data_IF_254895916488
#
_entry.id   IF_254895916488
#
_cell.length_a   1.000
_cell.length_b   1.000
_cell.length_c   1.000
_cell.angle_alpha   90.00
_cell.angle_beta   90.00
_cell.angle_gamma   90.00
#
_symmetry.space_group_name_H-M   'P 1'
#
loop_
_entity.id
_entity.type
_entity.pdbx_description
1 polymer ?
#
# COMPACT_ATOMS: atom_id res chain seq x y z
N UNK A 1 -42.28 -15.57 10.56
CA UNK A 1 -40.96 -15.75 10.25
C UNK A 1 -40.13 -14.95 8.82
N UNK A 2 -40.44 -13.93 9.07
CA UNK A 2 -40.50 -12.95 7.58
C UNK A 2 -39.83 -11.57 7.82
N UNK A 3 -39.04 -11.25 9.07
CA UNK A 3 -38.68 -10.43 9.66
C UNK A 3 -37.08 -9.66 9.47
N UNK A 4 -36.58 -11.21 9.49
CA UNK A 4 -34.84 -10.73 9.24
C UNK A 4 -34.52 -10.96 8.19
N UNK A 5 -34.85 -11.02 7.08
CA UNK A 5 -33.89 -11.10 5.64
C UNK A 5 -33.88 -9.51 5.05
N UNK A 6 -34.97 -9.30 5.58
CA UNK A 6 -35.24 -7.73 5.09
C UNK A 6 -33.87 -6.26 5.46
N UNK A 7 -33.39 -7.02 7.33
CA UNK A 7 -32.42 -6.31 7.58
C UNK A 7 -31.03 -6.51 7.58
N UNK A 8 -31.16 -7.50 6.62
CA UNK A 8 -29.20 -8.00 5.96
C UNK A 8 -29.13 -7.72 4.46
N UNK A 9 -30.39 -7.55 4.01
CA UNK A 9 -29.94 -6.66 2.64
C UNK A 9 -30.16 -4.99 2.62
N UNK A 10 -30.70 -4.90 3.60
CA UNK A 10 -30.68 -3.14 4.11
C UNK A 10 -29.19 -2.56 4.74
N UNK A 11 -28.46 -4.12 5.56
CA UNK A 11 -26.82 -3.87 5.89
C UNK A 11 -25.86 -4.05 4.47
N UNK A 12 -26.24 -5.32 4.04
CA UNK A 12 -25.63 -5.04 2.65
C UNK A 12 -25.44 -3.97 2.02
N UNK A 13 -26.53 -3.30 1.66
CA UNK A 13 -26.95 -1.56 0.74
C UNK A 13 -25.71 -0.59 1.63
N UNK A 14 -25.90 -0.80 2.86
CA UNK A 14 -25.29 0.28 3.79
C UNK A 14 -23.74 -0.20 3.39
N UNK A 15 -23.22 -1.34 3.83
CA UNK A 15 -22.13 -1.56 3.43
C UNK A 15 -21.06 -1.52 1.97
N UNK A 16 -22.42 -1.81 1.15
CA UNK A 16 -21.92 -1.27 -0.16
C UNK A 16 -21.42 0.23 -0.64
N UNK A 17 -22.52 0.89 0.04
CA UNK A 17 -22.37 2.67 -0.08
C UNK A 17 -21.21 3.23 0.92
N UNK A 18 -20.93 2.20 1.77
CA UNK A 18 -19.70 2.81 2.99
C UNK A 18 -18.51 2.42 1.77
N UNK A 19 -18.29 1.69 1.12
CA UNK A 19 -16.87 0.87 0.80
C UNK A 19 -17.19 2.00 -0.29
N UNK A 20 -17.83 2.53 -1.21
CA UNK A 20 -18.18 3.78 -2.24
C UNK A 20 -17.53 4.92 -1.85
N UNK A 21 -17.58 5.04 -0.71
CA UNK A 21 -17.51 6.08 -0.25
C UNK A 21 -15.91 6.29 0.29
N UNK A 22 -15.40 5.57 0.91
CA UNK A 22 -14.12 5.32 1.46
C UNK A 22 -12.72 5.54 0.53
N UNK A 23 -13.40 6.36 -0.29
CA UNK A 23 -12.70 6.99 -1.87
C UNK A 23 -12.17 8.50 -1.92
N UNK A 24 -13.14 8.91 -0.74
CA UNK A 24 -13.62 10.42 -1.12
C UNK A 24 -13.54 11.20 0.38
N UNK A 25 -12.16 11.54 0.46
CA UNK A 25 -12.51 12.51 1.85
C UNK A 25 -12.20 13.88 0.92
N UNK A 26 -13.22 14.70 1.11
CA UNK A 26 -13.43 16.08 0.83
C UNK A 26 -12.85 16.61 2.02
N UNK A 27 -12.23 17.92 2.11
CA UNK A 27 -11.67 18.32 3.55
C UNK A 27 -12.72 19.44 3.83
N UNK A 28 -14.02 19.16 3.95
CA UNK A 28 -14.87 20.03 4.43
C UNK A 28 -16.18 19.08 5.42
N UNK A 29 -16.01 18.82 6.51
CA UNK A 29 -17.17 18.61 7.43
C UNK A 29 -16.72 18.22 8.72
N UNK A 30 -16.72 18.68 9.74
CA UNK A 30 -16.52 18.66 11.05
C UNK A 30 -18.09 17.65 11.63
N UNK A 31 -17.34 16.38 11.42
CA UNK A 31 -18.12 15.24 12.37
C UNK A 31 -17.47 14.23 12.45
N UNK A 32 -16.58 13.95 13.44
CA UNK A 32 -15.70 12.52 13.31
C UNK A 32 -16.52 11.82 14.13
N UNK A 33 -16.61 10.84 13.34
CA UNK A 33 -16.88 9.11 13.94
C UNK A 33 -15.51 8.85 14.11
N UNK A 34 -15.09 8.13 15.71
CA UNK A 34 -13.40 7.73 15.92
C UNK A 34 -13.69 6.56 14.88
N UNK A 35 -12.37 6.68 13.57
CA UNK A 35 -12.30 6.11 12.79
C UNK A 35 -11.46 4.98 13.54
N UNK A 36 -11.80 3.93 13.03
CA UNK A 36 -11.24 2.62 14.02
C UNK A 36 -9.56 2.71 13.13
N UNK A 37 -8.49 3.27 14.07
CA UNK A 37 -7.27 2.88 13.91
C UNK A 37 -6.84 2.20 13.43
N UNK A 38 -6.21 2.61 11.79
CA UNK A 38 -5.60 1.83 11.09
C UNK A 38 -4.28 0.80 11.52
N UNK A 39 -4.32 -0.05 12.21
CA UNK A 39 -3.42 -0.69 12.71
C UNK A 39 -2.71 -1.75 11.36
N UNK A 40 -1.44 -0.82 11.54
CA UNK A 40 -0.36 -2.20 10.98
C UNK A 40 -0.39 -3.68 11.36
N UNK A 41 -0.44 -4.42 10.56
CA UNK A 41 0.05 -5.87 11.02
C UNK A 41 1.05 -6.30 11.58
N UNK A 42 0.54 -6.91 12.64
CA UNK A 42 2.07 -7.75 13.51
C UNK A 42 2.77 -8.43 12.58
N UNK A 43 3.87 -8.91 13.01
CA UNK A 43 4.68 -9.79 12.50
C UNK A 43 4.35 -10.58 11.72
N UNK A 44 3.65 -11.72 13.21
CA UNK A 44 3.10 -12.89 13.35
C UNK A 44 1.88 -12.61 11.73
N UNK A 45 0.92 -11.89 11.83
CA UNK A 45 -0.25 -12.07 10.98
C UNK A 45 0.17 -11.48 9.27
N UNK A 46 1.91 -10.43 9.41
CA UNK A 46 2.10 -10.56 8.07
C UNK A 46 2.78 -11.62 7.73
N UNK A 47 3.42 -12.67 8.44
CA UNK A 47 4.41 -13.72 8.35
C UNK A 47 3.12 -14.33 7.74
N UNK A 48 2.09 -15.17 8.67
CA UNK A 48 1.14 -15.85 8.23
C UNK A 48 0.64 -15.64 6.31
N UNK A 49 -0.27 -13.96 6.39
CA UNK A 49 -0.27 -13.42 4.75
C UNK A 49 0.34 -13.75 3.92
N UNK A 50 1.65 -13.58 4.20
CA UNK A 50 2.80 -13.99 2.82
C UNK A 50 3.08 -14.96 2.75
N UNK A 51 3.37 -16.33 3.32
CA UNK A 51 2.67 -17.75 3.72
C UNK A 51 1.48 -17.73 2.40
N UNK A 52 0.06 -16.97 3.08
CA UNK A 52 -0.90 -18.03 2.16
C UNK A 52 -0.93 -17.06 0.91
N UNK A 53 0.22 -16.12 0.82
CA UNK A 53 -0.28 -15.20 -0.58
C UNK A 53 0.60 -15.71 -1.77
N UNK A 54 1.47 -16.88 -1.38
CA UNK A 54 2.70 -17.29 -1.90
C UNK A 54 1.82 -18.30 -3.03
N UNK A 55 2.63 -18.08 -4.53
CA UNK A 55 2.03 -18.49 -5.84
C UNK A 55 0.43 -17.92 -6.17
N UNK A 56 -0.02 -16.93 -4.78
CA UNK A 56 -1.60 -15.95 -5.62
C UNK A 56 -1.21 -15.30 -6.46
N UNK A 57 -2.20 -14.97 -7.54
CA UNK A 57 -2.07 -14.07 -8.60
C UNK A 57 -1.41 -13.03 -8.12
N UNK A 58 -1.63 -12.34 -7.26
CA UNK A 58 -1.19 -11.09 -7.00
C UNK A 58 -0.23 -10.82 -5.84
N UNK A 59 0.81 -11.73 -5.32
CA UNK A 59 1.72 -12.07 -4.37
C UNK A 59 2.83 -11.12 -4.97
N UNK A 60 3.51 -10.70 -5.95
CA UNK A 60 4.27 -10.07 -6.43
C UNK A 60 3.96 -8.27 -6.08
N UNK A 61 2.74 -8.04 -6.17
CA UNK A 61 1.89 -6.52 -5.90
C UNK A 61 1.94 -6.56 -4.11
N UNK A 62 1.72 -7.25 -3.64
CA UNK A 62 1.73 -7.25 -1.86
C UNK A 62 3.12 -7.40 -1.56
N UNK A 63 3.97 -7.76 -2.36
CA UNK A 63 5.59 -7.97 -1.37
C UNK A 63 5.58 -6.62 -1.94
N UNK A 64 5.66 -6.07 -3.29
CA UNK A 64 6.36 -4.81 -3.61
C UNK A 64 5.48 -3.86 -2.95
N UNK A 65 4.85 -3.81 -2.41
CA UNK A 65 3.94 -2.68 -1.92
C UNK A 65 4.87 -2.69 -0.17
N UNK A 66 5.38 -3.75 0.59
CA UNK A 66 5.19 -3.98 1.51
C UNK A 66 7.00 -3.67 1.61
N UNK A 67 7.86 -3.76 0.42
CA UNK A 67 8.74 -3.43 -0.07
C UNK A 67 9.10 -1.62 -0.09
N UNK A 68 8.05 -0.97 -0.12
CA UNK A 68 8.14 -0.06 -1.09
C UNK A 68 7.92 1.36 -0.73
N UNK A 69 6.04 0.83 0.07
CA UNK A 69 4.80 1.64 0.64
C UNK A 69 4.20 2.91 -0.16
N UNK A 70 4.41 2.03 -1.45
CA UNK A 70 3.40 2.59 -2.84
C UNK A 70 2.27 2.73 -2.59
N UNK A 71 1.21 3.75 -2.82
CA UNK A 71 -0.12 3.58 -2.77
C UNK A 71 -0.54 2.69 -4.37
N UNK A 72 -1.31 2.25 -4.04
CA UNK A 72 -1.85 1.18 -4.77
C UNK A 72 -2.32 1.85 -6.36
N UNK A 73 -2.46 3.36 -6.45
CA UNK A 73 -2.84 3.74 -7.52
C UNK A 73 -1.33 3.98 -8.48
N UNK A 74 -0.46 4.14 -7.54
CA UNK A 74 0.93 4.46 -8.00
C UNK A 74 1.37 3.09 -8.30
N UNK A 75 0.97 1.71 -7.42
CA UNK A 75 1.49 0.65 -8.11
C UNK A 75 0.74 0.27 -9.71
N UNK A 76 -0.05 0.64 -9.73
CA UNK A 76 -0.93 -0.09 -10.57
C UNK A 76 -0.10 1.57 -12.25
N UNK A 77 0.29 2.31 -11.48
CA UNK A 77 0.41 3.49 -12.65
C UNK A 77 2.00 3.57 -13.16
N UNK A 78 3.09 2.02 -12.33
CA UNK A 78 3.79 1.79 -12.22
C UNK A 78 4.76 0.97 -13.82
N UNK A 79 5.67 1.93 -14.77
CA UNK A 79 6.12 1.89 -15.95
C UNK A 79 7.52 1.19 -16.04
N UNK A 80 7.67 0.48 -16.82
CA UNK A 80 9.36 -0.28 -16.72
C UNK A 80 10.03 0.97 -17.08
N UNK A 81 10.07 1.85 -17.71
CA UNK A 81 10.82 3.03 -17.95
C UNK A 81 11.19 3.80 -16.75
N UNK A 82 10.40 3.82 -15.73
CA UNK A 82 10.45 4.53 -14.03
C UNK A 82 11.43 3.48 -13.33
N UNK A 83 11.77 2.16 -13.71
CA UNK A 83 12.78 1.28 -13.37
C UNK A 83 13.98 1.50 -13.73
N UNK A 84 15.20 1.88 -12.47
CA UNK A 84 16.68 1.45 -12.77
C UNK A 84 16.91 0.29 -11.88
N UNK A 85 17.51 -0.73 -12.68
CA UNK A 85 17.84 -1.89 -11.95
C UNK A 85 19.06 -1.52 -11.91
N UNK A 86 20.27 -1.23 -12.44
CA UNK A 86 21.36 -0.56 -12.25
C UNK A 86 21.40 -0.03 -10.68
N UNK A 87 20.88 1.31 -10.75
CA UNK A 87 20.86 2.33 -9.73
C UNK A 87 19.87 1.98 -8.31
N UNK A 88 19.21 0.54 -8.38
CA UNK A 88 18.13 -0.07 -7.87
C UNK A 88 16.98 1.05 -7.17
N UNK A 89 16.63 1.42 -8.78
CA UNK A 89 15.60 2.87 -7.89
C UNK A 89 14.16 3.04 -8.56
N UNK A 90 13.03 3.04 -8.27
CA UNK A 90 11.78 3.97 -9.11
C UNK A 90 11.59 5.01 -8.87
N UNK A 91 10.95 5.52 -10.00
CA UNK A 91 10.74 7.11 -10.13
C UNK A 91 8.99 6.86 -10.01
N UNK A 92 8.10 7.47 -9.08
CA UNK A 92 6.66 8.20 -8.76
C UNK A 92 6.80 8.98 -9.74
N UNK A 93 5.85 8.71 -11.06
CA UNK A 93 5.40 9.96 -11.79
C UNK A 93 4.10 10.12 -12.04
N UNK A 94 3.09 9.08 -11.66
CA UNK A 94 2.01 8.85 -11.79
C UNK A 94 1.05 8.01 -10.87
N UNK A 95 -0.42 8.59 -10.73
CA UNK A 95 -1.36 7.59 -10.07
C UNK A 95 -2.15 6.85 -11.24
N UNK A 96 -2.87 5.97 -11.31
CA UNK A 96 -3.85 5.14 -11.85
C UNK A 96 -4.88 4.49 -11.51
N UNK A 97 -6.01 5.48 -11.84
CA UNK A 97 -7.16 4.77 -10.88
C UNK A 97 -8.12 4.25 -12.20
N UNK A 98 -9.01 3.03 -11.62
CA UNK A 98 -10.35 2.93 -12.61
C UNK A 98 -11.78 3.18 -12.62
N UNK A 99 -12.21 4.28 -13.01
CA UNK A 99 -13.28 4.96 -12.54
C UNK A 99 -14.61 4.11 -12.79
N UNK A 100 -14.89 3.87 -12.14
CA UNK A 100 -16.45 2.50 -12.61
C UNK A 100 -17.66 2.99 -13.30
N UNK A 101 -17.76 4.81 -13.11
CA UNK A 101 -19.05 5.49 -13.59
C UNK A 101 -18.47 5.32 -15.03
N UNK A 102 -17.18 5.89 -15.44
CA UNK A 102 -16.79 6.18 -16.84
C UNK A 102 -16.47 4.91 -17.57
N UNK A 103 -16.46 3.78 -16.92
CA UNK A 103 -15.82 2.60 -17.33
C UNK A 103 -14.19 2.48 -17.85
N UNK A 104 -13.38 3.26 -17.29
CA UNK A 104 -12.43 3.83 -17.92
C UNK A 104 -11.01 4.26 -16.83
N UNK A 105 -9.87 4.10 -17.38
CA UNK A 105 -8.82 4.12 -16.59
C UNK A 105 -8.28 5.48 -16.66
N UNK A 106 -8.54 5.99 -15.55
CA UNK A 106 -7.57 7.44 -15.02
C UNK A 106 -6.19 7.22 -14.94
N UNK A 107 -5.33 8.06 -15.67
CA UNK A 107 -3.74 8.11 -15.81
C UNK A 107 -3.75 9.61 -14.91
N UNK A 108 -3.45 9.52 -13.76
CA UNK A 108 -3.31 11.43 -13.52
C UNK A 108 -1.62 10.96 -12.80
N UNK A 109 -1.58 12.94 -12.65
CA UNK A 109 -0.56 13.24 -11.86
C UNK A 109 -0.16 13.32 -10.27
N UNK A 110 0.95 13.09 -9.46
CA UNK A 110 -0.31 12.74 -8.24
C UNK A 110 0.02 13.77 -7.78
N UNK A 111 -0.92 13.89 -6.78
CA UNK A 111 -1.86 14.80 -6.44
C UNK A 111 -1.03 15.78 -5.97
N UNK A 112 0.26 15.99 -5.51
CA UNK A 112 1.15 16.75 -4.75
C UNK A 112 2.47 16.75 -5.10
N UNK A 113 3.17 17.63 -5.03
CA UNK A 113 4.85 18.03 -5.74
C UNK A 113 5.75 16.62 -5.20
N UNK A 114 5.34 16.57 -3.87
CA UNK A 114 5.68 15.56 -2.52
C UNK A 114 5.59 13.78 -3.61
N UNK A 115 4.34 13.98 -4.14
CA UNK A 115 3.69 12.33 -4.73
C UNK A 115 4.84 12.17 -5.97
N UNK A 116 5.71 13.16 -6.10
CA UNK A 116 7.17 13.10 -7.17
C UNK A 116 8.00 12.39 -6.40
N UNK A 117 8.62 11.70 -6.33
CA UNK A 117 9.71 11.33 -5.95
C UNK A 117 10.38 9.89 -6.34
N UNK A 118 11.26 9.33 -6.02
CA UNK A 118 12.22 8.67 -6.39
C UNK A 118 12.89 7.49 -5.13
N UNK A 119 12.56 6.28 -5.47
CA UNK A 119 12.56 5.44 -4.08
C UNK A 119 13.44 4.31 -4.19
N UNK A 120 14.81 4.23 -3.45
CA UNK A 120 15.44 3.34 -3.51
C UNK A 120 14.80 1.91 -3.33
N UNK A 121 15.41 0.77 -4.27
CA UNK A 121 14.89 -0.25 -4.15
C UNK A 121 15.73 -1.97 -2.85
N UNK A 122 15.34 -2.70 -2.62
CA UNK A 122 15.90 -3.63 -1.58
C UNK A 122 16.10 -4.45 -2.47
N UNK A 123 16.74 -5.61 -2.59
CA UNK A 123 17.30 -6.56 -3.44
C UNK A 123 16.17 -7.42 -3.67
N UNK A 124 15.44 -7.49 -2.37
CA UNK A 124 13.95 -8.28 -2.25
C UNK A 124 13.14 -7.47 -3.22
N UNK A 125 13.04 -6.35 -3.68
CA UNK A 125 12.33 -5.44 -4.38
C UNK A 125 12.29 -5.60 -5.87
N UNK A 126 14.15 -5.66 -5.92
CA UNK A 126 14.56 -5.76 -7.66
C UNK A 126 14.25 -7.72 -7.73
N UNK A 127 14.37 -8.16 -7.22
CA UNK A 127 13.91 -9.84 -7.45
C UNK A 127 12.55 -9.59 -7.95
N UNK A 128 11.59 -9.53 -7.18
CA UNK A 128 9.86 -9.41 -7.17
C UNK A 128 10.16 -8.56 -8.55
N UNK A 129 10.51 -7.49 -9.06
CA UNK A 129 10.36 -6.53 -10.26
C UNK A 129 10.90 -7.54 -11.17
N UNK A 130 12.02 -8.29 -11.15
CA UNK A 130 12.54 -9.61 -12.05
C UNK A 130 11.18 -10.81 -12.19
N UNK A 131 10.95 -11.33 -11.64
CA UNK A 131 9.63 -11.97 -11.15
C UNK A 131 8.59 -11.74 -11.76
N UNK A 132 8.50 -10.54 -11.84
CA UNK A 132 7.39 -9.99 -12.36
C UNK A 132 7.69 -9.78 -13.74
N UNK A 133 8.52 -9.70 -14.59
CA UNK A 133 9.35 -9.16 -16.01
C UNK A 133 8.85 -10.77 -16.49
N UNK A 134 9.50 -11.50 -15.84
CA UNK A 134 9.29 -12.98 -16.30
C UNK A 134 7.96 -13.41 -16.61
N UNK A 135 6.92 -13.01 -15.43
CA UNK A 135 5.72 -13.03 -15.52
C UNK A 135 4.86 -12.64 -16.68
N UNK A 136 4.98 -11.37 -16.95
CA UNK A 136 4.92 -10.67 -17.92
C UNK A 136 4.95 -11.21 -19.35
N UNK A 137 6.05 -11.91 -19.38
CA UNK A 137 6.48 -12.63 -20.99
C UNK A 137 5.35 -13.55 -21.24
N UNK A 138 4.86 -14.38 -20.15
CA UNK A 138 4.14 -14.98 -19.89
C UNK A 138 2.43 -15.21 -20.63
N UNK A 139 2.34 -14.24 -20.99
CA UNK A 139 1.29 -13.28 -20.69
C UNK A 139 0.65 -13.04 -22.20
N UNK A 140 -0.43 -14.22 -22.99
CA UNK A 140 -0.18 -14.29 -24.68
C UNK A 140 -0.24 -13.33 -25.27
N UNK A 141 -1.13 -12.24 -25.13
CA UNK A 141 -1.33 -11.19 -25.78
C UNK A 141 -0.91 -9.67 -24.54
N UNK A 142 -0.58 -8.60 -25.24
CA UNK A 142 -0.55 -7.55 -23.95
C UNK A 142 -1.09 -5.57 -25.43
N UNK A 143 -1.71 -5.11 -25.42
CA UNK A 143 -1.85 -4.40 -26.45
C UNK A 143 -1.08 -3.36 -25.65
N UNK A 144 -0.44 -2.85 -26.91
CA UNK A 144 0.03 -1.57 -27.32
C UNK A 144 -0.06 -0.23 -25.98
N UNK A 145 -1.36 -0.24 -25.51
CA UNK A 145 -1.47 0.59 -24.56
C UNK A 145 -0.89 0.49 -23.09
N UNK A 146 -0.98 -0.83 -22.91
CA UNK A 146 -0.37 -1.36 -21.47
C UNK A 146 0.76 -2.31 -21.45
N UNK A 147 1.40 -2.45 -22.71
CA UNK A 147 3.09 -2.86 -22.61
C UNK A 147 3.79 -2.56 -21.79
N UNK A 148 4.18 -1.10 -21.89
CA UNK A 148 4.85 -0.44 -20.70
C UNK A 148 4.92 -0.64 -19.08
N UNK A 149 3.51 -1.40 -18.86
CA UNK A 149 3.42 -1.07 -17.58
C UNK A 149 3.97 -2.43 -16.41
N UNK A 150 4.54 -1.87 -15.34
CA UNK A 150 4.95 -3.48 -14.97
C UNK A 150 3.95 -4.25 -13.73
N UNK A 151 2.96 -3.76 -13.80
CA UNK A 151 2.22 -4.90 -13.17
C UNK A 151 0.49 -5.29 -13.63
N UNK A 152 0.44 -5.91 -14.63
CA UNK A 152 -0.43 -6.70 -14.81
C UNK A 152 -1.06 -8.19 -14.80
N UNK A 153 -2.73 -7.88 -15.15
CA UNK A 153 -2.82 -9.44 -15.16
C UNK A 153 -2.62 -10.11 -16.32
N UNK A 154 -3.43 -11.59 -16.13
CA UNK A 154 -3.17 -12.22 -17.26
C UNK A 154 -3.58 -12.37 -18.49
N UNK A 155 -4.62 -11.25 -18.75
CA UNK A 155 -5.55 -10.56 -19.88
C UNK A 155 -4.67 -9.54 -19.85
N UNK A 156 -3.29 -9.06 -19.88
CA UNK A 156 -2.16 -7.73 -20.12
C UNK A 156 -3.11 -6.83 -19.97
N UNK A 157 -3.65 -6.58 -19.04
CA UNK A 157 -4.56 -5.43 -18.44
C UNK A 157 -4.19 -5.15 -17.42
N UNK A 158 -4.46 -3.51 -17.07
CA UNK A 158 -3.96 -3.29 -15.02
C UNK A 158 -5.10 -3.80 -14.57
N UNK A 159 -4.40 -3.65 -13.44
CA UNK A 159 -5.54 -4.22 -12.06
C UNK A 159 -6.13 -3.42 -11.48
N UNK A 160 -7.70 -3.51 -11.25
CA UNK A 160 -8.42 -2.43 -10.55
C UNK A 160 -8.42 -2.78 -8.73
N UNK A 161 -8.22 -1.57 -8.16
CA UNK A 161 -7.53 -1.39 -6.97
C UNK A 161 -8.62 -2.61 -6.03
N UNK A 162 -10.48 -2.67 -6.71
CA UNK A 162 -11.21 -3.43 -5.79
C UNK A 162 -10.60 -4.76 -5.82
N UNK A 163 -9.70 -4.80 -6.73
CA UNK A 163 -9.96 -6.54 -7.47
C UNK A 163 -8.20 -6.49 -6.73
N UNK A 164 -7.67 -5.78 -6.40
CA UNK A 164 -6.55 -6.33 -5.42
C UNK A 164 -7.10 -6.90 -3.78
N UNK A 165 -7.94 -5.59 -3.67
CA UNK A 165 -8.53 -5.97 -2.21
C UNK A 165 -9.41 -7.31 -1.82
N UNK A 166 -10.22 -7.59 -3.13
CA UNK A 166 -11.19 -9.06 -3.13
C UNK A 166 -9.88 -10.07 -3.05
N UNK A 167 -9.03 -9.71 -3.67
CA UNK A 167 -8.00 -11.37 -3.83
C UNK A 167 -7.42 -11.30 -2.19
N UNK A 168 -7.00 -10.09 -2.05
CA UNK A 168 -6.78 -10.08 -0.85
C UNK A 168 -7.36 -10.33 -0.10
N UNK A 169 -8.71 -10.49 0.35
CA UNK A 169 -9.50 -10.89 1.53
C UNK A 169 -9.83 -12.32 1.24
N UNK A 170 -9.65 -12.70 0.18
CA UNK A 170 -9.83 -14.41 -0.27
C UNK A 170 -8.77 -15.12 0.52
N UNK A 171 -7.55 -14.51 0.45
CA UNK A 171 -6.05 -14.81 1.25
C UNK A 171 -6.36 -14.67 2.50
N UNK A 172 -7.18 -13.75 3.47
CA UNK A 172 -6.76 -13.54 4.44
C UNK A 172 -8.05 -14.91 4.91
N UNK A 173 -9.37 -14.94 4.89
CA UNK A 173 -10.35 -15.85 4.88
C UNK A 173 -9.20 -17.40 4.73
N UNK A 174 -8.67 -17.38 3.92
CA UNK A 174 -7.84 -19.21 4.00
C UNK A 174 -6.92 -18.84 5.30
N UNK A 175 -6.28 -18.17 5.63
CA UNK A 175 -5.18 -17.58 6.10
C UNK A 175 -6.07 -17.57 7.84
N UNK A 176 -7.19 -17.53 7.94
CA UNK A 176 -8.01 -17.20 9.34
C UNK A 176 -7.79 -16.31 9.85
N UNK A 177 -7.41 -15.24 9.12
CA UNK A 177 -6.80 -13.66 9.91
C UNK A 177 -7.54 -12.96 9.02
N UNK A 178 -7.87 -11.57 10.41
CA UNK A 178 -8.78 -10.54 10.21
C UNK A 178 -8.64 -9.80 8.67
N UNK A 179 -9.44 -9.52 7.76
CA UNK A 179 -9.58 -8.82 6.40
C UNK A 179 -9.06 -7.64 6.52
N UNK A 180 -7.92 -7.17 5.71
CA UNK A 180 -7.11 -5.47 5.63
C UNK A 180 -7.06 -5.62 4.06
N UNK A 181 -6.61 -4.42 3.59
CA UNK A 181 -6.82 -3.80 2.16
C UNK A 181 -5.63 -3.16 2.12
N UNK A 182 -5.23 -3.28 0.78
CA UNK A 182 -3.56 -2.76 0.16
C UNK A 182 -3.21 -1.40 0.74
N UNK A 183 -4.25 -0.38 1.70
CA UNK A 183 -3.36 0.66 2.18
C UNK A 183 -2.64 0.00 3.66
N UNK A 184 -3.38 -0.89 3.79
CA UNK A 184 -2.47 -1.29 5.58
C UNK A 184 -0.90 -2.17 4.86
N UNK A 185 -0.97 -2.89 3.75
CA UNK A 185 0.45 -3.13 3.34
C UNK A 185 1.36 -2.15 3.78
N UNK A 186 0.67 -0.72 2.76
CA UNK A 186 1.51 0.25 3.07
C UNK A 186 1.52 0.64 4.39
N UNK A 187 0.72 0.75 5.26
CA UNK A 187 1.11 1.05 6.78
C UNK A 187 1.72 0.55 7.31
N UNK A 188 1.90 -0.59 7.10
CA UNK A 188 2.87 -1.75 7.92
C UNK A 188 4.26 -1.48 7.15
N UNK A 189 4.58 -1.30 5.98
CA UNK A 189 5.82 -0.48 5.57
C UNK A 189 6.32 0.19 6.53
N UNK A 190 5.60 1.66 6.64
CA UNK A 190 5.71 2.60 7.27
C UNK A 190 6.06 2.23 8.78
N UNK A 191 5.12 1.48 9.45
CA UNK A 191 5.65 0.64 10.94
C UNK A 191 6.94 -0.01 10.57
N UNK A 192 7.37 -0.34 9.69
CA UNK A 192 8.53 -1.41 9.88
C UNK A 192 9.25 -0.19 9.67
N UNK A 193 9.42 0.53 8.53
CA UNK A 193 10.41 1.71 8.45
C UNK A 193 10.82 2.17 10.07
N UNK A 194 9.63 2.63 10.94
CA UNK A 194 9.51 3.02 12.18
C UNK A 194 10.46 2.42 13.37
N UNK A 195 9.91 0.89 13.28
CA UNK A 195 10.73 0.08 13.77
C UNK A 195 12.28 -0.34 13.31
N UNK A 196 12.40 0.44 12.33
CA UNK A 196 14.12 0.39 12.05
C UNK A 196 14.39 1.45 12.36
N UNK A 197 14.43 2.65 13.00
CA UNK A 197 15.03 3.75 13.66
C UNK A 197 15.20 4.28 12.11
N UNK A 198 13.78 4.45 10.90
CA UNK A 198 14.04 5.45 10.07
C UNK A 198 13.77 7.05 10.34
N UNK A 199 14.35 7.58 10.28
CA UNK A 199 14.08 9.58 10.84
C UNK A 199 12.63 9.82 9.72
N UNK A 200 11.74 10.63 10.56
CA UNK A 200 10.59 10.82 9.98
C UNK A 200 10.58 11.45 8.84
N UNK A 201 11.99 12.04 7.97
CA UNK A 201 11.71 13.43 7.51
C UNK A 201 12.28 12.17 6.56
N UNK A 202 13.21 11.00 6.22
CA UNK A 202 13.16 10.37 5.00
C UNK A 202 12.01 9.62 5.04
N UNK A 203 11.26 8.99 6.32
CA UNK A 203 9.71 8.12 6.05
C UNK A 203 8.93 9.07 4.86
N UNK A 204 8.82 10.57 5.45
CA UNK A 204 7.97 11.68 4.46
C UNK A 204 7.68 11.45 3.24
N UNK A 205 9.69 11.30 2.79
CA UNK A 205 9.75 12.05 1.02
C UNK A 205 9.56 10.31 0.52
N UNK A 206 10.11 9.06 1.59
CA UNK A 206 9.76 7.76 0.76
C UNK A 206 8.10 7.53 0.60
N UNK A 207 7.15 7.22 1.52
CA UNK A 207 5.86 8.06 0.99
C UNK A 207 5.42 9.18 0.55
N UNK A 208 5.85 9.94 0.57
CA UNK A 208 5.17 11.03 -0.56
C UNK A 208 4.09 11.84 0.39
N UNK A 209 4.33 11.82 1.85
CA UNK A 209 3.01 12.75 2.15
C UNK A 209 3.38 14.28 2.05
N UNK A 210 2.72 15.15 1.95
CA UNK A 210 2.48 16.25 1.45
C UNK A 210 2.70 16.77 2.89
N UNK A 211 2.19 16.81 3.57
CA UNK A 211 2.35 17.39 5.37
C UNK A 211 3.42 15.85 6.41
N UNK A 212 4.17 16.91 7.19
CA UNK A 212 5.02 16.30 7.93
C UNK A 212 4.13 15.46 8.73
N UNK A 213 2.83 16.05 9.55
CA UNK A 213 2.19 15.50 10.74
C UNK A 213 1.38 14.11 10.20
N UNK A 214 1.09 13.70 8.69
CA UNK A 214 0.93 12.39 8.47
C UNK A 214 1.87 11.88 8.95
N UNK A 215 3.07 11.72 8.76
CA UNK A 215 4.43 10.75 8.90
C UNK A 215 4.48 10.67 10.78
N UNK A 216 4.44 11.79 11.16
CA UNK A 216 4.22 11.67 12.66
C UNK A 216 3.50 11.17 13.40
N UNK A 217 2.13 11.25 13.08
CA UNK A 217 1.09 10.40 13.81
C UNK A 217 1.29 9.13 13.31
N UNK A 218 2.06 8.74 12.78
CA UNK A 218 2.73 7.29 12.41
C UNK A 218 3.71 6.85 14.01
N UNK A 219 4.94 7.31 14.50
CA UNK A 219 5.42 8.27 15.84
C UNK A 219 4.81 8.06 16.79
N UNK A 220 3.68 8.48 16.99
CA UNK A 220 2.99 8.69 18.19
C UNK A 220 2.52 7.47 19.38
N UNK A 221 3.52 6.27 19.09
CA UNK A 221 3.02 4.75 19.59
C UNK A 221 4.53 5.29 19.94
N UNK A 222 5.41 6.26 20.12
CA UNK A 222 6.90 5.78 20.93
C UNK A 222 6.34 5.44 22.98
N UNK A 223 6.67 4.21 23.14
CA UNK A 223 6.64 3.62 24.89
C UNK A 223 7.39 4.60 25.44
N UNK A 224 7.33 4.66 26.72
CA UNK A 224 7.74 4.97 27.39
C UNK A 224 9.15 4.66 27.52
N UNK A 225 9.31 3.00 27.65
CA UNK A 225 10.50 2.38 27.39
C UNK A 225 11.59 2.56 26.16
N UNK A 226 11.32 3.26 25.11
CA UNK A 226 11.80 3.79 24.35
C UNK A 226 12.24 5.25 24.33
N UNK A 227 11.44 6.15 24.76
CA UNK A 227 11.89 7.40 25.47
C UNK A 227 13.04 7.00 26.54
N UNK A 228 13.25 6.11 27.31
CA UNK A 228 14.06 5.59 28.49
C UNK A 228 15.48 5.51 27.71
N UNK A 229 15.70 4.30 26.59
CA UNK A 229 16.49 3.93 25.83
C UNK A 229 16.88 5.19 24.66
N UNK A 230 16.15 5.78 24.35
CA UNK A 230 16.53 7.37 23.80
C UNK A 230 17.60 8.33 24.67
N UNK A 231 17.14 8.35 25.89
CA UNK A 231 17.73 8.91 26.81
C UNK A 231 18.71 8.64 27.54
N UNK A 232 19.00 7.58 27.42
CA UNK A 232 20.14 6.28 27.53
C UNK A 232 21.48 6.68 26.55
N UNK A 233 21.11 6.86 25.38
CA UNK A 233 22.19 7.06 23.98
C UNK A 233 22.12 8.17 24.22
N UNK A 234 21.51 9.61 24.64
CA UNK A 234 21.91 10.69 24.27
C UNK A 234 23.16 10.51 25.70
N UNK A 235 22.41 10.26 26.92
CA UNK A 235 23.83 10.23 28.07
C UNK A 235 24.67 9.63 28.06
N UNK A 236 25.11 8.44 26.81
CA UNK A 236 26.08 7.98 26.18
C UNK A 236 26.68 8.82 25.63
N UNK A 237 26.40 10.15 24.49
CA UNK A 237 26.89 10.64 23.44
C UNK A 237 27.09 11.89 24.68
N UNK A 238 26.69 12.47 25.54
CA UNK A 238 27.15 13.54 26.59
C UNK A 238 28.03 13.35 26.88
N UNK A 239 28.47 12.05 27.53
CA UNK A 239 29.58 11.90 28.53
C UNK A 239 31.30 11.28 27.38
N UNK A 240 31.05 11.23 26.11
CA UNK A 240 31.86 10.83 25.29
C UNK A 240 32.55 12.13 24.84
N UNK A 241 32.48 13.24 24.84
CA UNK A 241 32.31 14.38 24.78
C UNK A 241 33.28 14.92 25.88
#
# INVERSE_FOLDING_TARGET
MEREDINDSKKLQECRAWIADATYVDEHSDISMPSEKKVALTRDIQKTFLQYAEDQSYENQYRFILQTGLRTGELVGLKWKDVDFKSKTIQIRRSMEYRYSAKEWRIGEPKSKSGYRTIPLTEEAVAILKKQKEKNKRISEISTEWEEFVFLCRKGTPVKNSTYDTALFKICDKAKISRFSMHILRHTFATRCIEAGMKPKTLQMLLGHSNIGITMNLYVHTTEEEKKKEMDLVAEALMAM
#
